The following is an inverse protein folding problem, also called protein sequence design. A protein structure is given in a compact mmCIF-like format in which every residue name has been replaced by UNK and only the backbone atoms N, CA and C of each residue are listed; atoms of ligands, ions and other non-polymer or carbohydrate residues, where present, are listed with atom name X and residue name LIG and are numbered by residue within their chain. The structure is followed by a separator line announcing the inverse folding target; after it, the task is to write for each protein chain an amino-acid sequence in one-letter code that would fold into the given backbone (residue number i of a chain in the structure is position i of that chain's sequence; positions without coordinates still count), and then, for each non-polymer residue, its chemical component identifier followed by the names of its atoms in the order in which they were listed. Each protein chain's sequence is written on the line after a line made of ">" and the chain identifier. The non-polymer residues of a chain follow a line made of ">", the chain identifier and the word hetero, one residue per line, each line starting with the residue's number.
data_IF_607626351238
#
_entry.id   IF_607626351238
#
_cell.length_a   1.000
_cell.length_b   1.000
_cell.length_c   1.000
_cell.angle_alpha   90.00
_cell.angle_beta   90.00
_cell.angle_gamma   90.00
#
_symmetry.space_group_name_H-M   'P 1'
#
loop_
_entity.id
_entity.type
_entity.pdbx_description
1 polymer ?
#
# COMPACT_ATOMS: atom_id res chain seq x y z
N UNK A 1 -21.26 14.97 -17.83
CA UNK A 1 -20.35 15.35 -17.02
C UNK A 1 -19.47 13.89 -16.98
N UNK A 2 -18.24 13.60 -16.95
CA UNK A 2 -17.72 12.53 -16.96
C UNK A 2 -16.80 12.21 -15.45
N UNK A 3 -16.99 11.61 -14.68
CA UNK A 3 -16.46 11.23 -13.30
C UNK A 3 -14.97 10.48 -13.61
N UNK A 4 -14.08 10.77 -12.87
CA UNK A 4 -12.67 9.97 -13.01
C UNK A 4 -12.86 9.48 -12.21
N UNK A 5 -12.99 8.05 -12.26
CA UNK A 5 -12.59 7.03 -11.03
C UNK A 5 -10.76 6.51 -10.99
N UNK A 6 -10.50 6.93 -9.62
CA UNK A 6 -8.65 6.56 -9.22
C UNK A 6 -8.93 5.88 -7.84
N UNK A 7 -8.05 5.02 -7.65
CA UNK A 7 -8.09 3.88 -6.57
C UNK A 7 -7.12 3.95 -6.26
N UNK A 8 -6.66 3.43 -5.02
CA UNK A 8 -4.83 3.50 -4.08
C UNK A 8 -5.29 2.03 -3.42
N UNK A 9 -4.62 1.33 -3.65
CA UNK A 9 -4.54 -0.13 -2.73
C UNK A 9 -3.58 -0.48 -1.87
N UNK A 10 -3.33 -0.56 -0.67
CA UNK A 10 -2.24 0.00 0.06
C UNK A 10 -2.08 -1.87 0.69
N UNK A 11 -1.04 -1.74 0.80
CA UNK A 11 -0.28 -3.47 1.13
C UNK A 11 0.98 -3.49 1.93
N UNK A 12 1.61 -4.06 2.73
CA UNK A 12 2.19 -4.55 3.72
C UNK A 12 2.68 -5.78 4.13
N UNK A 13 4.14 -5.31 4.43
CA UNK A 13 4.42 -7.13 4.74
C UNK A 13 5.15 -8.29 3.78
N UNK A 14 4.57 -8.34 2.58
CA UNK A 14 4.84 -8.91 1.21
C UNK A 14 4.67 -8.16 -0.09
N UNK A 15 5.52 -8.05 -1.14
CA UNK A 15 5.25 -8.13 -2.05
C UNK A 15 3.84 -9.09 -3.11
N UNK A 16 3.41 -8.31 -3.66
CA UNK A 16 2.10 -8.98 -4.47
C UNK A 16 2.45 -9.59 -5.67
N UNK A 17 1.91 -10.75 -6.28
CA UNK A 17 2.19 -11.72 -6.95
C UNK A 17 2.69 -11.09 -8.25
N UNK A 18 3.76 -11.01 -9.01
CA UNK A 18 3.75 -10.33 -10.23
C UNK A 18 4.63 -11.17 -11.15
N UNK A 19 3.99 -10.99 -12.23
CA UNK A 19 3.88 -11.55 -13.69
C UNK A 19 4.44 -11.20 -14.39
N UNK A 20 5.64 -10.84 -15.31
CA UNK A 20 5.98 -10.57 -16.36
C UNK A 20 5.35 -10.33 -17.57
N UNK A 21 5.01 -9.00 -18.17
CA UNK A 21 4.20 -8.48 -18.77
C UNK A 21 5.03 -7.97 -20.01
N UNK A 22 4.02 -8.11 -21.30
CA UNK A 22 4.63 -7.24 -22.74
C UNK A 22 4.68 -5.52 -22.51
N UNK A 23 5.48 -5.07 -23.21
CA UNK A 23 5.78 -3.78 -23.01
C UNK A 23 6.73 -3.36 -21.76
N UNK A 24 7.70 -4.20 -21.61
CA UNK A 24 8.38 -3.94 -20.49
C UNK A 24 7.59 -3.50 -19.12
N UNK A 25 6.20 -4.46 -18.51
CA UNK A 25 5.20 -4.04 -18.21
C UNK A 25 5.61 -5.18 -16.99
N UNK A 26 4.76 -5.11 -15.89
CA UNK A 26 4.76 -6.10 -14.93
C UNK A 26 3.35 -6.24 -14.39
N UNK A 27 2.62 -7.25 -14.99
CA UNK A 27 1.50 -7.35 -14.46
C UNK A 27 1.51 -8.11 -13.28
N UNK A 28 0.81 -7.10 -11.63
CA UNK A 28 0.64 -7.55 -10.48
C UNK A 28 -0.87 -7.82 -9.71
N UNK A 29 -1.00 -8.59 -8.96
CA UNK A 29 -2.35 -8.78 -8.35
C UNK A 29 -2.51 -8.54 -6.78
N UNK A 30 -3.34 -7.94 -6.76
CA UNK A 30 -3.82 -7.49 -5.34
C UNK A 30 -5.24 -7.88 -4.92
N UNK A 31 -5.18 -9.00 -3.44
CA UNK A 31 -6.68 -9.13 -3.39
C UNK A 31 -6.64 -8.26 -2.04
N UNK A 32 -7.74 -7.22 -2.27
CA UNK A 32 -8.44 -6.35 -1.02
C UNK A 32 -8.82 -7.36 0.12
N UNK A 33 -8.75 -6.53 1.50
CA UNK A 33 -9.69 -6.90 2.38
C UNK A 33 -11.20 -7.44 2.34
N UNK A 34 -11.84 -6.98 1.08
CA UNK A 34 -13.38 -7.27 0.89
C UNK A 34 -13.00 -8.58 -0.62
N UNK A 35 -11.71 -9.40 -0.37
CA UNK A 35 -11.69 -10.31 -1.44
C UNK A 35 -11.82 -10.24 -3.00
N UNK A 36 -11.61 -8.39 -3.14
CA UNK A 36 -11.60 -8.15 -4.49
C UNK A 36 -10.12 -8.10 -5.02
N UNK A 37 -10.23 -9.03 -6.39
CA UNK A 37 -8.99 -9.14 -7.19
C UNK A 37 -8.37 -7.76 -8.26
N UNK A 38 -7.91 -7.13 -6.97
CA UNK A 38 -7.26 -5.96 -8.82
C UNK A 38 -6.05 -6.65 -9.29
N UNK A 39 -6.43 -6.54 -10.48
CA UNK A 39 -5.08 -6.85 -11.41
C UNK A 39 -4.51 -5.14 -11.74
N UNK A 40 -2.85 -4.55 -11.85
CA UNK A 40 -2.32 -3.96 -12.75
C UNK A 40 -1.50 -4.28 -13.34
N UNK A 41 -1.22 -3.04 -14.51
CA UNK A 41 -0.17 -3.06 -15.48
C UNK A 41 0.52 -2.06 -14.80
N UNK A 42 2.27 -2.24 -14.17
CA UNK A 42 3.15 -1.50 -13.34
C UNK A 42 4.37 -1.69 -14.02
N UNK A 43 4.98 -0.72 -14.58
CA UNK A 43 6.67 -0.45 -14.80
C UNK A 43 7.32 -1.12 -14.96
N UNK A 44 8.11 -2.12 -15.44
CA UNK A 44 8.74 -3.26 -14.55
C UNK A 44 10.15 -2.06 -14.08
N UNK A 45 10.65 -0.90 -14.31
CA UNK A 45 11.53 -0.19 -13.65
C UNK A 45 11.24 -0.05 -12.29
N UNK A 46 10.23 0.24 -11.81
CA UNK A 46 8.99 1.17 -10.61
C UNK A 46 8.91 -0.48 -9.73
N UNK A 47 8.57 -1.24 -10.74
CA UNK A 47 8.58 -2.66 -9.49
C UNK A 47 9.92 -3.19 -9.56
N UNK A 48 10.45 -3.38 -9.92
CA UNK A 48 12.52 -3.78 -9.33
C UNK A 48 12.82 -2.56 -8.49
N UNK A 49 12.45 -1.45 -8.34
CA UNK A 49 12.83 -0.53 -7.30
C UNK A 49 11.91 -0.62 -5.95
N UNK A 50 10.53 -1.04 -6.59
CA UNK A 50 9.74 -1.75 -4.97
C UNK A 50 10.40 -3.21 -4.66
N UNK A 51 10.54 -4.33 -5.11
CA UNK A 51 11.97 -5.12 -5.08
C UNK A 51 12.71 -4.83 -3.76
N UNK A 52 13.65 -3.70 -4.40
CA UNK A 52 14.70 -3.28 -3.89
C UNK A 52 14.50 -2.68 -2.49
N UNK A 53 13.40 -1.87 -2.42
CA UNK A 53 13.42 -1.11 -1.11
C UNK A 53 12.25 -2.30 -0.06
N UNK A 54 11.76 -2.97 -0.68
CA UNK A 54 11.46 -4.05 0.02
C UNK A 54 12.25 -4.88 1.08
N UNK A 55 13.46 -5.18 0.17
CA UNK A 55 14.48 -5.75 0.70
C UNK A 55 15.50 -5.47 1.48
N UNK A 56 15.25 -3.83 1.26
CA UNK A 56 16.48 -3.16 2.40
C UNK A 56 15.53 -2.63 3.45
N UNK A 57 14.20 -1.89 3.35
CA UNK A 57 13.24 -1.88 4.42
C UNK A 57 13.09 -3.01 5.49
N UNK A 58 13.37 -2.63 6.98
CA UNK A 58 12.87 -3.92 8.13
C UNK A 58 11.37 -3.62 8.28
N UNK A 59 10.52 -2.06 8.10
CA UNK A 59 8.86 -2.30 7.91
C UNK A 59 8.82 -1.33 6.67
N UNK A 60 8.27 -2.09 6.03
CA UNK A 60 7.04 -1.06 4.91
C UNK A 60 6.06 -1.11 4.47
N UNK A 61 5.58 -0.38 4.05
CA UNK A 61 4.10 -0.26 3.07
C UNK A 61 3.96 0.10 1.48
N UNK A 62 3.43 -0.64 0.88
CA UNK A 62 3.11 -0.46 -0.90
C UNK A 62 1.99 0.46 -0.98
N UNK A 63 1.76 0.93 -1.96
CA UNK A 63 0.81 1.41 -2.64
C UNK A 63 0.78 1.18 -3.83
N UNK A 64 -0.06 0.90 -4.54
CA UNK A 64 -0.71 0.54 -5.86
C UNK A 64 -1.62 1.62 -6.16
N UNK A 65 -1.68 2.71 -6.83
CA UNK A 65 -2.57 3.95 -7.53
C UNK A 65 -2.61 4.05 -8.51
N UNK A 66 -3.54 4.74 -9.45
CA UNK A 66 -3.65 4.33 -11.28
C UNK A 66 -5.45 4.23 -11.21
N UNK A 67 -6.11 5.03 -12.29
CA UNK A 67 -7.12 4.46 -12.79
C UNK A 67 -8.44 3.44 -12.66
N UNK A 68 -9.38 3.46 -11.74
CA UNK A 68 -10.31 2.21 -12.40
C UNK A 68 -10.77 2.09 -13.17
N UNK A 69 -10.25 1.10 -13.86
CA UNK A 69 -10.21 0.57 -15.18
C UNK A 69 -12.35 -0.46 -15.65
N UNK A 70 -11.99 -1.02 -16.02
CA UNK A 70 -13.15 -1.95 -16.17
C UNK A 70 -12.61 -3.27 -15.30
N UNK A 71 -14.63 -3.67 -14.78
CA UNK A 71 -14.33 -4.76 -14.35
C UNK A 71 -14.62 -5.98 -14.45
N UNK A 72 -13.88 -6.95 -13.94
CA UNK A 72 -13.04 -8.40 -14.24
C UNK A 72 -14.11 -9.40 -13.67
N UNK A 73 -13.55 -10.58 -13.99
CA UNK A 73 -14.62 -11.38 -13.04
C UNK A 73 -14.78 -11.19 -11.94
N UNK A 74 -13.39 -10.99 -10.82
CA UNK A 74 -13.18 -11.32 -9.89
C UNK A 74 -12.59 -9.79 -9.17
N UNK A 75 -13.14 -8.75 -9.94
CA UNK A 75 -12.99 -7.68 -9.36
C UNK A 75 -12.53 -6.50 -10.48
N UNK A 76 -11.04 -5.60 -10.37
CA UNK A 76 -11.14 -4.68 -11.29
C UNK A 76 -10.26 -5.19 -11.62
N UNK A 77 -9.79 -3.39 -12.72
CA UNK A 77 -8.10 -3.58 -13.73
C UNK A 77 -7.56 -1.97 -12.70
N UNK A 78 -6.73 -1.90 -12.64
CA UNK A 78 -5.97 -0.64 -12.61
C UNK A 78 -5.41 -0.35 -13.56
N UNK A 79 -5.66 1.18 -14.49
CA UNK A 79 -4.84 1.56 -15.58
C UNK A 79 -3.92 2.48 -14.87
N UNK A 80 -3.09 2.69 -16.10
CA UNK A 80 -1.98 3.78 -15.91
C UNK A 80 -1.67 3.27 -14.57
N UNK A 81 -1.17 2.16 -13.81
CA UNK A 81 -0.82 2.07 -12.43
C UNK A 81 0.29 2.10 -11.88
N UNK A 82 0.88 2.55 -10.61
CA UNK A 82 1.89 2.77 -10.15
C UNK A 82 2.50 2.37 -8.96
N UNK A 83 2.95 1.83 -8.61
CA UNK A 83 3.41 1.16 -7.13
C UNK A 83 4.75 2.19 -6.90
N UNK A 84 4.68 2.50 -5.23
CA UNK A 84 5.17 3.11 -4.48
C UNK A 84 6.21 2.38 -2.99
N UNK A 85 6.70 1.89 -2.57
CA UNK A 85 7.20 1.74 -1.55
C UNK A 85 7.66 3.33 -0.44
N UNK A 86 7.10 2.47 1.03
CA UNK A 86 7.32 3.59 1.52
C UNK A 86 7.64 2.98 3.15
N UNK A 87 8.92 3.10 3.50
CA UNK A 87 9.92 2.51 4.76
C UNK A 87 8.66 3.57 6.10
N UNK A 88 8.16 2.80 6.52
CA UNK A 88 7.56 2.47 7.90
C UNK A 88 8.52 2.86 8.89
N UNK A 89 9.15 4.01 9.26
CA UNK A 89 10.07 4.45 10.13
C UNK A 89 9.67 4.41 11.36
N UNK A 90 9.42 3.42 12.36
CA UNK A 90 9.21 3.22 13.77
C UNK A 90 8.85 4.66 13.96
N UNK A 91 7.60 5.46 14.41
CA UNK A 91 7.27 6.44 15.23
C UNK A 91 7.83 5.64 16.57
N UNK A 92 8.90 6.36 16.97
CA UNK A 92 9.17 6.39 18.19
C UNK A 92 8.09 6.51 19.48
N UNK A 93 7.31 5.49 19.94
CA UNK A 93 6.16 5.90 20.93
C UNK A 93 6.09 7.35 21.26
N UNK A 94 5.29 8.09 20.52
CA UNK A 94 5.30 9.28 21.47
C UNK A 94 4.93 9.17 22.85
N UNK A 95 5.64 9.61 23.77
CA UNK A 95 5.47 9.29 25.05
C UNK A 95 4.28 9.58 25.03
N UNK A 96 2.94 8.96 25.63
CA UNK A 96 1.96 9.53 26.10
C UNK A 96 2.06 10.17 26.98
N UNK A 97 2.10 11.26 27.52
CA UNK A 97 1.49 12.33 28.06
C UNK A 97 0.09 12.14 29.02
N UNK A 98 -0.09 11.28 29.54
CA UNK A 98 -1.41 10.41 30.08
C UNK A 98 -0.84 9.26 31.28
N UNK A 99 0.20 10.11 32.06
CA UNK A 99 0.49 9.48 33.81
C UNK A 99 -0.13 10.89 34.40
N UNK A 100 -1.62 10.42 34.90
CA UNK A 100 -2.34 11.64 35.67
C UNK A 100 -1.33 12.29 36.56
N UNK A 101 -2.02 13.12 37.09
CA UNK A 101 -1.78 13.95 38.20
C UNK A 101 -2.28 13.14 39.38
N UNK A 102 -1.33 13.07 40.94
CA UNK A 102 -1.77 12.70 41.75
C UNK A 102 -3.03 13.77 42.13
N UNK A 103 -4.05 13.35 42.37
CA UNK A 103 -5.22 14.13 42.74
C UNK A 103 -5.05 14.78 44.72
N UNK A 104 -4.69 15.30 45.18
CA UNK A 104 -4.82 16.02 46.64
C UNK A 104 -5.46 14.90 47.46
N UNK A 105 -5.03 14.72 48.38
CA UNK A 105 -5.41 13.72 49.88
C UNK A 105 -5.05 13.51 50.44
N UNK A 106 -5.01 14.64 51.91
CA UNK A 106 -4.86 14.65 53.44
C UNK A 106 -3.63 13.61 53.50
N UNK A 107 -2.68 15.16 55.02
CA UNK A 107 -2.89 14.69 56.42
C UNK A 107 -2.03 16.01 56.82
N UNK A 108 -2.85 16.56 57.93
CA UNK A 108 -2.09 17.03 59.48
C UNK A 108 -3.03 18.75 59.31
#
# INVERSE_FOLDING_TARGET
>A
MEAKSEVTIKFSGSLPDAKPAENKKVAIELTDQNGIVFTAQVNAKSWRKAETSASEFADWAGAVSGKLGVRTENGFEIIDAGIQLFEKKAKEPKPDVGAAVPEAGASS
#
